data_IF_804571159396
#
_entry.id   IF_804571159396
#
_cell.length_a   1.000
_cell.length_b   1.000
_cell.length_c   1.000
_cell.angle_alpha   90.00
_cell.angle_beta   90.00
_cell.angle_gamma   90.00
#
_symmetry.space_group_name_H-M   'P 1'
#
loop_
_entity.id
_entity.type
_entity.pdbx_description
1 polymer ?
#
# COMPACT_ATOMS: atom_id res chain seq x y z
N UNK A 1 -4.94 30.38 18.41
CA UNK A 1 -4.50 29.16 16.89
C UNK A 1 -3.93 28.44 17.31
N UNK A 2 -4.53 27.40 18.12
CA UNK A 2 -3.75 26.08 18.36
C UNK A 2 -3.54 25.13 17.39
N UNK A 3 -2.84 24.97 17.00
CA UNK A 3 -1.99 23.91 15.94
C UNK A 3 -2.10 22.39 16.82
N UNK A 4 -3.36 21.83 15.82
CA UNK A 4 -3.60 20.33 16.59
C UNK A 4 -2.37 19.99 16.85
N UNK A 5 -2.67 19.27 18.31
CA UNK A 5 -1.60 18.34 18.62
C UNK A 5 -1.44 16.83 17.51
N UNK A 6 -0.53 17.28 16.79
CA UNK A 6 -0.36 15.89 15.87
C UNK A 6 0.05 14.87 16.72
N UNK A 7 -0.23 14.01 17.03
CA UNK A 7 0.07 13.34 17.80
C UNK A 7 1.20 11.97 17.54
N UNK A 8 2.28 12.79 17.62
CA UNK A 8 3.33 12.30 17.71
C UNK A 8 3.50 11.09 18.50
N UNK A 9 3.80 10.11 17.80
CA UNK A 9 4.11 9.00 18.48
C UNK A 9 5.10 8.40 18.25
N UNK A 10 5.34 8.40 19.30
CA UNK A 10 7.28 8.34 19.98
C UNK A 10 7.43 6.52 19.41
N UNK A 11 6.18 6.28 18.41
CA UNK A 11 6.68 4.60 18.16
C UNK A 11 6.26 4.73 16.35
N UNK A 12 6.94 3.65 15.66
CA UNK A 12 6.72 3.72 14.09
C UNK A 12 5.69 3.18 13.59
N UNK A 13 4.87 3.96 12.81
CA UNK A 13 3.28 3.50 12.81
C UNK A 13 3.72 2.43 11.24
N UNK A 14 3.22 1.40 11.55
CA UNK A 14 3.34 0.15 10.65
C UNK A 14 1.96 -0.16 10.24
N UNK A 15 1.38 0.54 9.10
CA UNK A 15 0.62 0.02 8.68
C UNK A 15 -0.05 -1.46 7.94
N UNK A 16 -0.67 -2.68 8.46
CA UNK A 16 -0.49 -3.62 7.37
C UNK A 16 -1.76 -3.84 6.70
N UNK A 17 -2.22 -4.00 5.49
CA UNK A 17 -3.64 -4.45 4.74
C UNK A 17 -3.30 -4.97 3.39
N UNK A 18 -4.51 -5.72 2.83
CA UNK A 18 -4.86 -6.34 1.79
C UNK A 18 -4.31 -6.14 0.50
N UNK A 19 -4.06 -4.81 0.60
CA UNK A 19 -3.32 -3.84 -0.82
C UNK A 19 -2.56 -2.63 -0.15
N UNK A 20 -1.69 -2.39 -1.02
CA UNK A 20 -1.13 -1.07 -0.52
C UNK A 20 -2.25 0.18 -0.83
N UNK A 21 -1.90 1.42 -0.43
CA UNK A 21 -2.98 2.20 -0.93
C UNK A 21 -2.89 2.66 -2.31
N UNK A 22 -2.55 2.29 -3.25
CA UNK A 22 -2.05 2.34 -4.64
C UNK A 22 -1.85 1.02 -5.68
N UNK A 23 -2.29 0.97 -6.91
CA UNK A 23 -2.07 -0.19 -7.37
C UNK A 23 -0.55 0.20 -8.29
N UNK A 24 -0.16 -0.83 -8.52
CA UNK A 24 0.83 -0.85 -9.39
C UNK A 24 0.15 -1.12 -10.74
N UNK A 25 0.81 -0.42 -12.06
CA UNK A 25 0.45 -0.63 -13.49
C UNK A 25 1.19 -0.59 -14.60
N UNK A 26 1.66 -1.36 -15.27
CA UNK A 26 2.74 -1.34 -16.97
C UNK A 26 2.00 -0.42 -17.38
N UNK A 27 3.11 0.84 -17.41
CA UNK A 27 2.95 1.32 -19.32
C UNK A 27 2.82 0.69 -20.14
N UNK A 28 2.77 1.91 -21.57
CA UNK A 28 3.02 1.14 -22.56
C UNK A 28 4.16 0.94 -23.26
N UNK A 29 5.47 1.58 -22.12
CA UNK A 29 6.76 0.90 -22.26
C UNK A 29 6.90 -0.04 -21.71
N UNK A 30 6.01 -0.66 -20.75
CA UNK A 30 6.04 -1.67 -19.84
C UNK A 30 7.12 -1.32 -18.61
N UNK A 31 6.89 0.25 -18.27
CA UNK A 31 7.46 0.34 -17.09
C UNK A 31 6.64 0.20 -15.46
N UNK A 32 6.75 0.09 -14.47
CA UNK A 32 5.58 0.51 -13.55
C UNK A 32 5.37 1.77 -13.67
N UNK A 33 3.99 2.23 -12.96
CA UNK A 33 3.66 3.09 -12.75
C UNK A 33 2.45 3.10 -11.44
N UNK A 34 2.71 4.04 -10.23
CA UNK A 34 1.45 4.05 -9.49
C UNK A 34 0.24 4.50 -10.06
N UNK A 35 -0.84 3.71 -9.45
CA UNK A 35 -2.05 4.71 -10.15
C UNK A 35 -3.07 4.18 -8.51
N UNK A 36 -3.09 5.59 -7.87
CA UNK A 36 -3.81 5.92 -6.34
C UNK A 36 -5.09 5.06 -6.67
N UNK A 37 -5.32 4.48 -5.43
CA UNK A 37 -6.62 4.20 -4.80
C UNK A 37 -7.47 4.66 -4.22
N UNK A 38 -8.67 5.20 -4.85
CA UNK A 38 -9.90 5.30 -4.36
C UNK A 38 -10.36 4.84 -2.58
N UNK A 39 -10.60 5.55 -1.88
CA UNK A 39 -11.31 4.88 -0.54
C UNK A 39 -11.52 5.66 0.79
N UNK A 40 -12.16 5.64 1.30
CA UNK A 40 -12.10 7.29 2.63
C UNK A 40 -11.14 6.44 3.94
N UNK A 41 -11.03 4.82 3.75
CA UNK A 41 -9.22 4.65 4.43
C UNK A 41 -8.27 5.13 4.34
N UNK A 42 -7.31 5.14 2.73
CA UNK A 42 -6.60 5.43 2.29
C UNK A 42 -7.13 6.88 2.48
N UNK A 43 -7.62 7.74 2.01
CA UNK A 43 -7.66 9.56 2.32
C UNK A 43 -7.72 9.75 4.02
N UNK A 44 -8.23 8.71 4.79
CA UNK A 44 -7.91 8.96 6.56
C UNK A 44 -6.42 9.03 6.59
N UNK A 45 -5.80 7.66 6.39
CA UNK A 45 -4.55 6.84 7.39
C UNK A 45 -3.53 7.42 6.32
N UNK A 46 -3.57 7.59 4.90
CA UNK A 46 -2.03 8.32 3.97
C UNK A 46 -1.36 9.42 4.95
N UNK A 47 -2.30 10.06 4.91
CA UNK A 47 -1.45 11.65 5.49
C UNK A 47 -1.03 11.27 6.76
N UNK A 48 -1.53 10.06 7.96
CA UNK A 48 -0.83 9.80 9.38
C UNK A 48 0.60 9.34 9.01
N UNK A 49 0.45 8.09 7.93
CA UNK A 49 1.61 7.34 7.42
C UNK A 49 2.92 8.68 7.04
N UNK A 50 2.33 9.30 6.33
CA UNK A 50 3.35 10.01 5.56
C UNK A 50 4.07 11.06 6.91
N UNK A 51 3.32 11.95 7.86
CA UNK A 51 3.59 12.45 8.72
C UNK A 51 3.95 11.89 10.32
N UNK A 52 3.49 10.37 9.69
CA UNK A 52 4.55 10.08 10.99
C UNK A 52 5.86 9.16 10.71
N UNK A 53 6.51 9.59 9.19
CA UNK A 53 7.24 9.15 8.78
C UNK A 53 7.49 7.18 9.47
N UNK A 54 5.79 6.70 9.19
CA UNK A 54 5.51 5.19 8.75
C UNK A 54 5.48 4.62 7.76
N UNK A 55 5.56 3.03 8.23
CA UNK A 55 5.41 1.92 6.72
C UNK A 55 4.01 1.72 6.19
N UNK A 56 4.18 1.59 5.49
CA UNK A 56 3.23 0.72 4.50
C UNK A 56 3.30 -0.57 4.00
N UNK A 57 2.52 -1.87 4.37
CA UNK A 57 2.70 -2.94 4.48
C UNK A 57 1.59 -3.52 3.23
N UNK A 58 1.23 -3.67 2.33
CA UNK A 58 0.65 -4.28 1.16
C UNK A 58 0.49 -5.04 -0.22
N UNK A 59 -0.20 -5.60 -0.71
CA UNK A 59 -0.27 -6.49 -2.29
C UNK A 59 -0.56 -4.71 -3.05
N UNK A 60 0.23 -5.28 -4.24
CA UNK A 60 0.37 -3.65 -5.36
C UNK A 60 -0.56 -4.07 -6.22
N UNK A 61 -1.31 -5.04 -5.78
CA UNK A 61 -2.12 -5.45 -7.07
C UNK A 61 -2.17 -5.87 -8.44
N UNK A 62 -0.75 -6.22 -8.91
CA UNK A 62 -0.22 -6.74 -9.93
C UNK A 62 0.58 -8.17 -9.44
N UNK A 63 0.85 -8.87 -10.10
CA UNK A 63 2.05 -9.99 -9.63
C UNK A 63 3.54 -9.38 -10.66
N UNK A 64 4.21 -9.15 -9.53
CA UNK A 64 5.78 -8.67 -10.42
C UNK A 64 6.52 -10.40 -10.86
N UNK A 65 7.06 -10.43 -11.87
CA UNK A 65 8.20 -11.18 -12.12
C UNK A 65 9.25 -10.99 -11.27
N UNK A 66 9.90 -10.09 -11.19
CA UNK A 66 11.13 -9.61 -10.15
C UNK A 66 10.29 -9.15 -8.51
N UNK A 67 10.46 -10.02 -7.79
CA UNK A 67 9.68 -9.61 -6.58
C UNK A 67 10.73 -8.18 -5.76
N UNK A 68 11.84 -7.96 -6.57
CA UNK A 68 12.74 -6.83 -6.03
C UNK A 68 12.72 -5.62 -6.76
N UNK A 69 11.84 -5.83 -8.36
CA UNK A 69 11.75 -4.66 -9.39
C UNK A 69 11.11 -3.44 -7.79
N UNK A 70 11.89 -2.16 -8.65
CA UNK A 70 11.91 -1.29 -7.61
C UNK A 70 10.36 -0.76 -8.05
N UNK A 71 9.94 0.03 -6.70
CA UNK A 71 8.30 0.78 -6.03
C UNK A 71 8.61 2.14 -7.00
N UNK A 72 8.23 2.48 -7.99
CA UNK A 72 8.49 4.06 -8.52
C UNK A 72 7.97 4.84 -7.42
N UNK A 73 8.56 6.46 -7.55
CA UNK A 73 7.93 7.19 -7.00
C UNK A 73 6.46 7.49 -7.25
N UNK A 74 5.77 8.08 -6.83
CA UNK A 74 4.38 8.78 -7.25
C UNK A 74 4.66 10.00 -8.38
N UNK A 75 3.79 10.06 -9.45
CA UNK A 75 3.98 11.09 -10.35
C UNK A 75 4.03 12.61 -9.57
N UNK A 76 5.01 13.23 -9.91
CA UNK A 76 5.38 14.60 -9.63
C UNK A 76 4.08 15.14 -9.78
N UNK A 77 2.98 15.20 -10.69
CA UNK A 77 1.77 15.76 -10.31
C UNK A 77 0.69 15.23 -9.73
N UNK A 78 0.72 14.08 -8.88
CA UNK A 78 0.20 13.54 -8.19
C UNK A 78 -0.30 14.06 -7.13
N UNK A 79 -1.65 14.62 -6.63
CA UNK A 79 -2.33 15.23 -5.49
C UNK A 79 -3.12 14.27 -4.93
N UNK A 80 -3.06 13.44 -4.84
CA UNK A 80 -3.84 12.13 -4.04
C UNK A 80 -3.54 12.08 -2.78
N UNK A 81 -3.83 11.81 -1.78
CA UNK A 81 -3.44 11.60 -0.34
C UNK A 81 -2.19 10.67 -0.14
N UNK A 82 -2.08 9.79 -0.95
CA UNK A 82 -0.86 8.66 -1.46
C UNK A 82 0.49 9.53 -2.01
N UNK A 83 0.16 10.96 -2.68
CA UNK A 83 1.27 11.15 -3.14
C UNK A 83 2.67 11.52 -2.42
N UNK A 84 2.37 11.94 -1.51
CA UNK A 84 4.03 11.85 -0.56
C UNK A 84 4.31 10.73 0.11
N UNK A 85 3.49 9.39 0.02
CA UNK A 85 4.42 8.05 0.40
C UNK A 85 5.09 7.82 -0.49
N UNK A 86 6.58 8.05 0.13
CA UNK A 86 7.79 7.29 -0.41
C UNK A 86 7.62 6.10 -1.11
N UNK A 87 8.75 5.66 -1.50
CA UNK A 87 8.82 3.95 -2.31
C UNK A 87 9.56 3.39 -0.89
N UNK A 88 10.89 4.12 -0.67
CA UNK A 88 11.36 3.51 1.04
C UNK A 88 10.28 2.99 1.89
N UNK A 89 9.31 3.40 2.28
CA UNK A 89 8.08 3.89 3.13
C UNK A 89 7.10 2.59 2.38
N UNK A 90 7.30 2.21 1.98
CA UNK A 90 6.42 0.61 1.21
C UNK A 90 6.90 -0.61 1.14
N UNK A 91 6.47 -1.45 1.52
CA UNK A 91 6.57 -3.03 1.68
C UNK A 91 5.75 -3.79 0.79
N UNK A 92 5.91 -4.02 -0.01
CA UNK A 92 5.06 -5.14 -0.91
C UNK A 92 5.45 -6.85 -0.41
N UNK A 93 3.81 -7.29 -0.97
CA UNK A 93 4.24 -8.89 -0.48
C UNK A 93 3.65 -9.21 -1.98
N UNK A 94 4.21 -10.42 -2.68
CA UNK A 94 3.46 -10.98 -3.50
C UNK A 94 2.43 -12.59 -2.85
N UNK A 95 1.91 -12.21 -3.39
CA UNK A 95 0.43 -13.08 -3.26
C UNK A 95 0.93 -14.66 -3.86
N UNK A 96 2.04 -14.58 -4.84
CA UNK A 96 2.17 -16.37 -5.53
C UNK A 96 2.25 -16.54 -4.45
N UNK A 97 2.92 -16.72 -2.84
CA UNK A 97 3.27 -17.97 -1.85
C UNK A 97 1.94 -18.15 -1.08
N UNK A 98 0.59 -17.34 -1.32
CA UNK A 98 -0.33 -17.34 -0.52
C UNK A 98 -1.49 -19.08 -1.38
N UNK A 99 -1.08 -19.47 -2.38
CA UNK A 99 -1.47 -20.54 -2.56
C UNK A 99 -1.77 -21.52 -1.43
N UNK A 100 -3.07 -21.92 -0.89
CA UNK A 100 -3.79 -22.82 0.04
C UNK A 100 -3.83 -22.52 1.32
N UNK A 101 -4.62 -21.54 1.80
CA UNK A 101 -5.62 -21.81 2.37
C UNK A 101 -7.01 -22.15 2.01
N UNK A 102 -7.18 -22.89 0.83
CA UNK A 102 -8.46 -23.45 0.43
C UNK A 102 -9.30 -23.30 1.36
N UNK A 103 -10.41 -22.99 1.62
CA UNK A 103 -11.55 -23.45 2.27
C UNK A 103 -12.05 -24.60 1.70
N UNK A 104 -11.23 -25.27 2.29
CA UNK A 104 -12.20 -26.82 1.82
C UNK A 104 -12.44 -27.53 2.96
N UNK A 105 -14.06 -27.81 3.05
CA UNK A 105 -14.61 -28.14 4.16
C UNK A 105 -14.99 -27.46 5.11
N UNK A 106 -16.33 -27.00 4.62
CA UNK A 106 -17.59 -27.13 5.58
C UNK A 106 -18.42 -27.84 4.63
N UNK A 107 -18.24 -29.05 4.49
CA UNK A 107 -19.72 -29.61 3.69
C UNK A 107 -20.01 -30.49 4.88
N UNK A 108 -21.07 -29.73 5.40
CA UNK A 108 -22.19 -30.45 5.96
C UNK A 108 -22.47 -32.19 6.05
N UNK A 109 -21.92 -32.80 7.23
CA UNK A 109 -22.92 -33.77 7.39
C UNK A 109 -24.01 -33.76 8.47
N UNK A 110 -24.94 -34.40 7.93
CA UNK A 110 -26.74 -34.46 8.70
C UNK A 110 -26.17 -35.28 10.32
#
# INVERSE_FOLDING_TARGET
MTIADVVASTGSMIVVSNRLPFVLIRDKDGKLKRRASAGGLVTAVAPVVINGNGLWVGWPGIHLEDPNEPIPESDPTDITPTAGLKSDKVCMYNFSEMRLISVSRLTTHK
#
